data_IF_816273677012
#
_entry.id   IF_816273677012
#
_cell.length_a   1.000
_cell.length_b   1.000
_cell.length_c   1.000
_cell.angle_alpha   90.00
_cell.angle_beta   90.00
_cell.angle_gamma   90.00
#
_symmetry.space_group_name_H-M   'P 1'
#
loop_
_entity.id
_entity.type
_entity.pdbx_description
1 polymer ?
#
# COMPACT_ATOMS: atom_id res chain seq x y z
N UNK A 1 21.92 -9.59 12.25
CA UNK A 1 21.07 -8.14 11.98
C UNK A 1 21.76 -6.81 11.64
N UNK A 2 20.66 -6.91 10.25
CA UNK A 2 20.37 -5.90 9.33
C UNK A 2 20.15 -4.85 10.47
N UNK A 3 21.58 -3.67 10.08
CA UNK A 3 21.07 -2.47 10.95
C UNK A 3 19.95 -2.11 10.08
N UNK A 4 18.68 -1.18 10.41
CA UNK A 4 17.88 -0.25 9.53
C UNK A 4 18.43 1.17 9.72
N UNK A 5 18.69 2.23 8.91
CA UNK A 5 19.38 3.06 8.88
C UNK A 5 18.24 4.19 8.73
N UNK A 6 17.62 4.96 9.33
CA UNK A 6 16.95 6.54 8.51
C UNK A 6 17.89 7.37 8.33
N UNK A 7 17.93 8.09 7.41
CA UNK A 7 18.43 9.59 7.02
C UNK A 7 17.70 10.11 6.23
N UNK A 8 17.16 11.64 6.47
CA UNK A 8 16.15 12.58 5.85
C UNK A 8 17.38 13.70 5.45
N UNK A 9 17.48 13.98 3.90
CA UNK A 9 18.10 14.44 3.43
C UNK A 9 17.93 15.20 2.23
N UNK A 10 18.37 16.69 1.99
CA UNK A 10 17.97 17.22 0.54
C UNK A 10 18.12 17.00 -0.07
N UNK A 11 16.99 16.78 -1.07
CA UNK A 11 17.48 16.10 -2.47
C UNK A 11 18.59 16.84 -3.49
N UNK A 12 18.69 18.22 -3.66
CA UNK A 12 19.83 19.11 -4.33
C UNK A 12 20.84 19.09 -3.53
N UNK A 13 21.16 19.07 -2.28
CA UNK A 13 22.62 19.39 -1.67
C UNK A 13 23.19 17.56 -0.86
N UNK A 14 22.04 16.72 -0.80
CA UNK A 14 22.35 15.37 0.21
C UNK A 14 22.47 16.07 1.26
N UNK A 15 22.13 17.23 1.89
CA UNK A 15 22.64 17.87 3.32
C UNK A 15 21.64 16.97 4.36
N UNK A 16 22.37 16.24 5.00
CA UNK A 16 21.21 15.37 5.95
C UNK A 16 20.36 16.52 6.89
N UNK A 17 19.60 16.58 7.23
CA UNK A 17 18.31 16.97 7.75
C UNK A 17 18.44 16.46 9.60
N UNK A 18 18.49 14.93 9.52
CA UNK A 18 18.91 14.34 10.86
C UNK A 18 18.84 13.11 10.26
N UNK A 19 19.09 12.02 11.09
CA UNK A 19 19.03 10.92 11.46
C UNK A 19 18.66 9.56 12.10
N UNK A 20 18.29 8.68 12.14
CA UNK A 20 17.87 7.09 13.49
C UNK A 20 18.36 6.40 12.99
N UNK A 21 19.10 5.46 13.91
CA UNK A 21 19.14 4.27 13.26
C UNK A 21 18.41 3.43 13.60
N UNK A 22 17.68 3.54 14.56
CA UNK A 22 16.23 2.72 14.88
C UNK A 22 14.99 3.00 14.34
N UNK A 23 14.69 4.13 13.95
CA UNK A 23 13.48 4.44 12.76
C UNK A 23 13.29 4.22 11.94
N UNK A 24 12.17 3.12 11.42
CA UNK A 24 11.79 2.82 10.10
C UNK A 24 10.90 3.25 9.84
N UNK A 25 11.12 3.57 8.62
CA UNK A 25 10.12 4.73 7.90
C UNK A 25 9.11 3.98 6.92
N UNK A 26 7.59 4.12 7.17
CA UNK A 26 6.47 3.48 6.29
C UNK A 26 5.66 4.37 5.34
N UNK A 27 6.15 5.70 5.46
CA UNK A 27 5.57 6.74 4.43
C UNK A 27 6.23 8.51 4.81
N UNK A 28 5.88 8.80 3.72
CA UNK A 28 6.56 10.18 3.34
C UNK A 28 5.60 11.31 2.56
N UNK A 29 5.22 12.09 3.30
CA UNK A 29 4.42 12.96 2.11
C UNK A 29 4.88 14.67 1.95
N UNK A 30 6.56 14.73 2.21
CA UNK A 30 6.99 15.97 2.14
C UNK A 30 7.17 16.68 3.62
N UNK A 31 6.72 16.52 4.46
CA UNK A 31 6.51 17.19 5.31
C UNK A 31 7.12 16.33 7.16
N UNK A 32 6.46 15.35 7.02
CA UNK A 32 6.29 13.78 7.59
C UNK A 32 6.88 13.09 7.38
N UNK A 33 7.63 12.24 7.77
CA UNK A 33 8.06 10.53 8.04
C UNK A 33 7.30 9.88 9.19
N UNK A 34 6.61 8.82 8.42
CA UNK A 34 5.63 8.09 8.98
C UNK A 34 6.35 6.84 9.05
N UNK A 35 6.60 6.08 10.79
CA UNK A 35 7.77 4.98 11.00
C UNK A 35 7.48 4.78 12.34
N UNK A 36 8.23 3.88 12.12
CA UNK A 36 7.97 3.63 13.95
C UNK A 36 9.52 3.24 15.04
N UNK A 37 9.85 3.60 15.80
CA UNK A 37 11.02 3.85 16.56
C UNK A 37 11.10 2.81 17.32
N UNK A 38 12.40 1.77 16.85
CA UNK A 38 12.62 0.53 17.08
C UNK A 38 11.12 -0.35 17.31
N UNK A 39 11.62 -1.52 16.80
CA UNK A 39 10.31 -2.99 16.40
C UNK A 39 9.90 -2.97 17.98
N UNK A 40 8.33 -2.29 18.12
CA UNK A 40 7.43 -2.71 19.15
C UNK A 40 6.85 -0.96 19.39
N UNK A 41 7.45 -0.47 19.42
CA UNK A 41 6.64 1.47 19.64
C UNK A 41 5.23 1.36 18.89
N UNK A 42 4.49 1.82 19.19
CA UNK A 42 3.50 3.03 18.65
C UNK A 42 3.96 3.50 17.33
N UNK A 43 3.38 3.50 15.90
CA UNK A 43 3.84 4.35 15.17
C UNK A 43 3.90 5.98 14.86
N UNK A 44 4.75 6.83 14.65
CA UNK A 44 4.76 8.02 14.65
C UNK A 44 5.34 8.73 13.70
N UNK A 45 4.93 9.53 13.60
CA UNK A 45 5.27 11.10 12.48
C UNK A 45 6.20 11.71 12.60
N UNK A 46 7.38 11.77 12.22
CA UNK A 46 8.49 12.91 12.84
C UNK A 46 8.41 14.00 11.47
N UNK A 47 9.00 15.25 12.13
CA UNK A 47 9.29 16.18 11.08
C UNK A 47 10.02 16.25 10.03
N UNK A 48 9.97 15.99 8.90
CA UNK A 48 11.19 16.33 7.69
C UNK A 48 12.80 17.18 7.68
N UNK A 49 11.98 18.17 8.64
CA UNK A 49 13.20 19.58 8.63
C UNK A 49 13.94 18.93 10.00
N UNK A 50 13.47 18.27 11.10
CA UNK A 50 14.73 17.99 12.92
C UNK A 50 14.56 17.12 13.15
N UNK A 51 13.70 15.89 12.75
CA UNK A 51 13.03 14.82 13.64
C UNK A 51 12.49 14.38 14.42
N UNK A 52 11.62 15.84 14.87
CA UNK A 52 10.60 16.19 16.31
C UNK A 52 9.02 15.05 15.45
N UNK A 53 8.62 14.38 16.60
CA UNK A 53 7.81 14.07 16.48
C UNK A 53 6.40 14.89 16.61
N UNK A 54 5.59 15.03 15.41
CA UNK A 54 4.58 15.50 14.69
C UNK A 54 3.16 14.69 16.11
N UNK A 55 3.26 13.55 15.59
CA UNK A 55 2.28 12.66 16.12
C UNK A 55 2.61 11.33 16.58
N UNK A 56 2.12 10.74 17.16
CA UNK A 56 1.93 9.42 17.62
C UNK A 56 0.86 8.47 17.92
N UNK A 57 0.60 7.30 17.52
CA UNK A 57 -0.50 6.60 17.82
C UNK A 57 -0.57 6.08 19.61
N UNK A 58 -1.55 6.08 19.41
CA UNK A 58 -1.37 5.00 21.08
C UNK A 58 -0.59 3.95 21.12
N UNK A 59 -0.56 3.15 22.56
CA UNK A 59 -0.29 1.86 22.62
C UNK A 59 -1.24 1.17 21.79
N UNK A 60 -1.02 -0.21 21.27
CA UNK A 60 -1.83 -0.96 20.69
C UNK A 60 -3.22 -0.89 21.64
N UNK A 61 -4.11 -1.11 20.92
CA UNK A 61 -5.81 -1.31 21.86
C UNK A 61 -5.37 -2.35 22.83
N UNK A 62 -6.37 -2.60 23.68
CA UNK A 62 -6.15 -3.56 24.95
C UNK A 62 -6.64 -5.01 24.09
N UNK A 63 -6.74 -5.22 23.14
CA UNK A 63 -7.47 -6.42 22.46
C UNK A 63 -6.36 -7.28 21.99
N UNK A 64 -4.66 -6.03 21.66
CA UNK A 64 -4.07 -6.77 20.71
C UNK A 64 -2.80 -6.41 21.37
N UNK A 65 -1.92 -7.65 21.09
CA UNK A 65 -0.62 -7.34 22.15
C UNK A 65 0.44 -6.10 21.48
N UNK A 66 0.22 -6.14 20.11
CA UNK A 66 1.64 -4.82 19.59
C UNK A 66 0.74 -4.70 18.47
N UNK A 67 1.51 -3.68 17.68
CA UNK A 67 1.76 -3.45 16.46
C UNK A 67 2.09 -4.33 15.88
N UNK A 68 1.22 -4.48 14.29
CA UNK A 68 2.06 -5.38 13.36
C UNK A 68 2.86 -4.70 12.28
N UNK A 69 3.14 -5.33 11.10
CA UNK A 69 3.65 -4.63 9.97
C UNK A 69 3.11 -3.37 9.33
N UNK A 70 3.83 -2.64 9.18
CA UNK A 70 2.95 -1.81 8.17
C UNK A 70 4.37 -1.25 6.90
N UNK A 71 3.34 -1.05 6.03
CA UNK A 71 3.93 -0.93 4.30
C UNK A 71 3.36 0.16 3.82
N UNK A 72 4.24 0.78 3.11
CA UNK A 72 3.76 2.20 2.47
C UNK A 72 2.77 1.67 1.53
N UNK A 73 1.51 2.54 1.18
CA UNK A 73 0.72 2.60 0.23
C UNK A 73 1.48 3.47 -1.45
N UNK A 74 1.40 2.48 -1.98
CA UNK A 74 2.20 2.97 -3.62
C UNK A 74 1.39 3.77 -4.29
N UNK A 75 1.76 4.49 -5.41
CA UNK A 75 0.93 5.71 -5.57
C UNK A 75 0.43 6.72 -5.30
N UNK A 76 1.00 7.06 -4.09
CA UNK A 76 0.92 8.03 -3.85
C UNK A 76 0.99 9.41 -4.07
N UNK A 77 2.14 9.75 -4.66
CA UNK A 77 2.79 10.62 -5.55
C UNK A 77 2.08 11.54 -6.43
N UNK A 78 0.84 10.81 -7.08
CA UNK A 78 0.19 11.81 -7.72
C UNK A 78 -1.11 12.30 -6.89
N UNK A 79 -1.25 12.40 -5.53
CA UNK A 79 -1.66 13.03 -4.20
C UNK A 79 -0.76 13.91 -3.61
N UNK A 80 -1.59 15.07 -3.00
CA UNK A 80 -1.03 15.73 -2.05
C UNK A 80 -1.01 14.55 -0.75
N UNK A 81 -1.17 13.68 -0.67
CA UNK A 81 -1.45 13.39 0.88
C UNK A 81 -0.24 11.60 0.30
N UNK A 82 -0.04 11.51 1.84
CA UNK A 82 0.86 10.01 1.66
C UNK A 82 0.00 9.24 2.57
N UNK A 83 0.04 7.83 2.46
CA UNK A 83 -0.24 6.29 3.32
C UNK A 83 0.61 5.76 3.24
N UNK A 84 -0.04 5.06 4.55
CA UNK A 84 0.65 3.62 4.83
C UNK A 84 -0.65 2.57 5.44
N UNK A 85 -0.19 1.14 5.13
CA UNK A 85 -1.30 0.26 5.90
C UNK A 85 -0.69 -0.35 7.36
N UNK A 86 -1.06 -0.33 8.26
CA UNK A 86 -0.57 -1.12 9.26
C UNK A 86 -1.76 -2.32 10.13
N UNK A 87 -0.99 -3.32 10.23
CA UNK A 87 -1.96 -4.51 10.94
C UNK A 87 -1.81 -4.47 12.33
N UNK A 88 -2.83 -4.22 12.48
CA UNK A 88 -3.41 -4.15 14.28
C UNK A 88 -3.41 -5.32 14.92
N UNK A 89 -2.20 -5.94 15.11
CA UNK A 89 -2.53 -6.88 16.54
C UNK A 89 -2.23 -8.04 15.65
N UNK A 90 -1.17 -8.96 16.61
CA UNK A 90 -1.49 -10.62 16.88
C UNK A 90 -2.42 -10.41 17.55
N UNK A 91 -3.72 -11.57 17.89
CA UNK A 91 -4.17 -11.49 19.21
C UNK A 91 -3.31 -12.48 20.31
N UNK A 92 -3.63 -11.78 21.45
CA UNK A 92 -3.02 -12.23 22.92
C UNK A 92 -2.93 -14.02 22.78
N UNK A 93 -4.31 -14.51 22.40
CA UNK A 93 -4.66 -15.53 21.86
C UNK A 93 -5.13 -16.13 20.95
N UNK A 94 -4.54 -17.49 20.42
CA UNK A 94 -5.45 -17.29 18.95
C UNK A 94 -6.13 -18.45 18.89
N UNK A 95 -7.86 -17.78 18.92
CA UNK A 95 -9.33 -18.50 18.93
C UNK A 95 -9.58 -18.42 17.45
N UNK A 96 -9.18 -19.70 16.36
CA UNK A 96 -9.92 -19.63 15.11
C UNK A 96 -11.30 -19.93 15.38
N UNK A 97 -12.10 -19.88 16.25
CA UNK A 97 -13.91 -20.24 16.28
C UNK A 97 -14.08 -18.38 17.14
N UNK A 98 -13.47 -17.61 17.23
CA UNK A 98 -14.23 -16.55 17.25
C UNK A 98 -14.16 -15.80 16.03
N UNK A 99 -15.21 -15.51 15.21
CA UNK A 99 -15.59 -14.78 13.98
C UNK A 99 -14.79 -13.40 14.52
N UNK A 100 -14.59 -12.56 15.23
CA UNK A 100 -14.17 -11.33 15.88
C UNK A 100 -12.83 -12.05 15.67
N UNK A 101 -12.17 -12.37 15.83
CA UNK A 101 -11.32 -13.17 15.16
C UNK A 101 -9.74 -12.93 14.01
N UNK A 102 -10.06 -11.41 13.59
CA UNK A 102 -9.24 -10.96 12.41
C UNK A 102 -8.23 -9.83 12.61
N UNK A 103 -6.68 -10.27 11.80
CA UNK A 103 -6.17 -8.93 12.27
C UNK A 103 -6.84 -7.92 11.21
N UNK A 104 -6.85 -6.80 11.90
CA UNK A 104 -7.72 -5.58 11.44
C UNK A 104 -6.10 -4.90 10.52
N UNK A 105 -6.14 -4.50 9.48
CA UNK A 105 -5.56 -3.47 8.58
C UNK A 105 -5.88 -2.06 8.73
N UNK A 106 -5.05 -1.38 8.96
CA UNK A 106 -5.80 0.03 9.13
C UNK A 106 -5.23 0.85 7.84
N UNK A 107 -5.38 1.35 6.84
CA UNK A 107 -4.83 2.76 6.39
C UNK A 107 -4.97 4.21 7.04
N UNK A 108 -3.41 4.42 7.51
CA UNK A 108 -3.56 5.61 7.89
C UNK A 108 -3.22 6.93 7.26
N UNK A 109 -3.13 8.14 7.32
CA UNK A 109 -2.39 9.38 6.70
C UNK A 109 -1.59 9.45 7.50
N UNK A 110 0.15 9.84 6.30
CA UNK A 110 1.18 10.11 6.91
C UNK A 110 1.25 11.50 7.65
N UNK A 111 0.75 12.27 7.42
CA UNK A 111 0.51 13.81 7.58
C UNK A 111 0.06 13.91 9.30
N UNK A 112 -0.72 13.14 9.62
CA UNK A 112 -1.06 13.27 11.02
C UNK A 112 -1.85 11.96 11.87
N UNK A 113 -1.08 10.92 11.22
CA UNK A 113 -1.67 9.61 11.62
C UNK A 113 -3.40 9.54 12.18
N UNK A 114 -3.99 10.12 11.52
CA UNK A 114 -5.61 9.65 11.21
C UNK A 114 -5.77 8.22 10.22
N UNK A 115 -6.51 7.73 11.30
CA UNK A 115 -6.95 6.44 10.33
C UNK A 115 -8.36 6.98 8.99
N UNK A 116 -8.07 6.57 8.01
CA UNK A 116 -8.52 6.63 6.78
C UNK A 116 -9.55 5.66 6.80
N UNK A 117 -9.62 4.25 7.13
CA UNK A 117 -10.64 3.69 6.99
C UNK A 117 -9.70 2.31 7.44
N UNK A 118 -10.50 1.59 8.03
CA UNK A 118 -10.08 0.09 8.33
C UNK A 118 -10.37 -1.45 7.36
N UNK A 119 -9.37 -1.74 6.66
CA UNK A 119 -9.41 -2.87 5.70
C UNK A 119 -9.37 -4.28 6.47
N UNK A 120 -10.82 -4.88 6.52
CA UNK A 120 -11.30 -5.83 6.89
C UNK A 120 -11.66 -7.32 6.13
N UNK A 121 -11.99 -8.58 6.63
CA UNK A 121 -12.05 -9.76 6.70
C UNK A 121 -11.81 -10.81 7.67
N UNK A 122 -11.98 -12.15 7.91
CA UNK A 122 -11.49 -12.60 8.70
C UNK A 122 -9.44 -13.26 7.60
N UNK A 123 -9.78 -12.50 6.83
CA UNK A 123 -7.87 -13.03 5.81
C UNK A 123 -7.33 -11.88 5.48
N UNK A 124 -7.61 -10.76 5.91
CA UNK A 124 -6.76 -9.45 5.84
C UNK A 124 -5.61 -9.30 6.03
N UNK A 125 -4.71 -10.33 5.81
CA UNK A 125 -3.24 -10.34 6.21
C UNK A 125 -2.38 -9.19 5.07
N UNK A 126 -1.23 -8.59 5.87
CA UNK A 126 -0.74 -7.94 5.07
C UNK A 126 -1.12 -7.51 3.44
N UNK A 127 -1.72 -6.50 3.17
CA UNK A 127 -2.58 -6.15 1.71
C UNK A 127 -1.45 -5.15 1.25
N UNK A 128 -0.74 -5.31 0.50
CA UNK A 128 -0.14 -4.55 -0.68
C UNK A 128 -0.93 -3.36 -1.02
N UNK A 129 -1.22 -2.63 -0.66
CA UNK A 129 -2.22 -1.35 -1.12
C UNK A 129 -1.76 -0.47 -2.24
N UNK A 130 -2.37 0.01 -2.89
CA UNK A 130 -1.42 1.16 -4.15
C UNK A 130 -2.92 2.33 -4.50
N UNK A 131 -2.61 3.30 -4.50
CA UNK A 131 -3.99 4.18 -4.77
C UNK A 131 -3.86 4.82 -6.65
N UNK A 132 -4.77 5.05 -7.06
CA UNK A 132 -4.68 5.43 -8.37
C UNK A 132 -4.29 6.90 -8.69
N UNK A 133 -4.09 7.61 -7.54
CA UNK A 133 -4.04 9.14 -7.86
C UNK A 133 -4.99 9.74 -8.19
N UNK A 134 -6.33 8.89 -8.39
CA UNK A 134 -7.85 9.72 -8.91
C UNK A 134 -9.05 9.32 -7.71
N UNK A 135 -8.47 8.69 -6.89
CA UNK A 135 -9.49 8.28 -6.03
C UNK A 135 -10.18 6.89 -5.19
N UNK A 136 -9.35 5.70 -5.75
CA UNK A 136 -9.02 4.62 -5.40
C UNK A 136 -8.22 3.59 -4.95
N UNK A 137 -8.22 3.33 -3.82
CA UNK A 137 -6.95 2.26 -3.30
C UNK A 137 -7.25 0.95 -3.85
N UNK A 138 -6.18 0.44 -4.28
CA UNK A 138 -6.44 -1.37 -4.64
C UNK A 138 -5.37 -2.14 -3.93
N UNK A 139 -6.11 -2.89 -3.28
CA UNK A 139 -5.71 -3.68 -2.12
C UNK A 139 -5.67 -5.29 -2.74
N UNK A 140 -4.33 -5.77 -2.71
CA UNK A 140 -4.27 -7.57 -2.59
C UNK A 140 -3.77 -8.52 -1.99
N UNK A 141 -4.53 -9.73 -1.46
CA UNK A 141 -3.95 -10.14 -0.84
C UNK A 141 -2.65 -10.88 -1.26
N UNK A 142 -1.62 -11.36 -0.51
CA UNK A 142 -0.54 -12.10 -0.76
C UNK A 142 -1.07 -12.81 -2.30
N UNK A 143 -0.19 -13.22 -2.94
CA UNK A 143 -0.07 -13.81 -4.27
C UNK A 143 -1.54 -13.42 -5.45
N UNK A 144 -2.74 -12.24 -5.27
CA UNK A 144 -3.14 -12.00 -5.77
C UNK A 144 -4.45 -12.67 -5.65
N UNK A 145 -4.95 -13.39 -4.37
CA UNK A 145 -5.94 -14.77 -4.83
C UNK A 145 -7.06 -13.33 -4.63
N UNK A 146 -7.25 -12.68 -3.70
CA UNK A 146 -8.05 -11.51 -3.86
C UNK A 146 -7.66 -9.84 -4.06
N UNK A 147 -8.38 -8.91 -5.21
CA UNK A 147 -8.02 -8.02 -5.08
C UNK A 147 -9.35 -7.16 -4.89
N UNK A 148 -9.51 -5.85 -4.12
CA UNK A 148 -10.17 -5.55 -3.56
C UNK A 148 -10.33 -3.58 -3.98
N UNK A 149 -11.07 -3.05 -4.32
CA UNK A 149 -11.20 -1.50 -3.91
C UNK A 149 -11.50 -0.93 -3.18
N UNK A 150 -11.07 0.08 -2.76
CA UNK A 150 -12.18 1.24 -2.07
C UNK A 150 -12.03 2.58 -2.37
N UNK A 151 -12.95 3.05 -2.35
CA UNK A 151 -12.93 4.40 -1.88
C UNK A 151 -12.38 5.43 -1.57
N UNK A 152 -11.41 6.11 -2.00
CA UNK A 152 -10.46 6.94 -0.91
C UNK A 152 -10.76 7.43 0.08
N UNK A 153 -11.80 8.30 0.18
CA UNK A 153 -12.83 9.61 0.71
C UNK A 153 -13.80 8.53 1.75
N UNK A 154 -14.44 7.76 1.19
CA UNK A 154 -15.99 6.96 1.86
C UNK A 154 -15.27 5.89 2.78
N UNK A 155 -13.44 5.33 2.19
CA UNK A 155 -13.80 4.34 2.83
C UNK A 155 -14.42 2.78 2.24
N UNK A 156 -15.92 2.91 1.30
CA UNK A 156 -16.91 1.80 1.17
C UNK A 156 -15.52 0.88 0.16
N UNK A 157 -16.00 -0.63 0.08
CA UNK A 157 -16.09 -1.01 -1.08
C UNK A 157 -16.63 -1.25 -2.68
N UNK A 158 -15.54 -0.84 -3.52
CA UNK A 158 -16.16 -0.40 -4.94
C UNK A 158 -16.48 -1.89 -5.46
N UNK A 159 -15.48 -2.55 -5.02
CA UNK A 159 -15.65 -4.21 -5.92
C UNK A 159 -14.53 -4.81 -5.49
N UNK A 160 -14.84 -6.35 -5.60
CA UNK A 160 -13.96 -7.17 -5.17
C UNK A 160 -13.88 -8.21 -6.43
N UNK A 161 -12.66 -9.12 -6.45
CA UNK A 161 -12.21 -10.38 -7.34
C UNK A 161 -11.30 -11.33 -6.34
N UNK A 162 -11.65 -12.55 -6.73
CA UNK A 162 -12.84 -13.26 -7.64
C UNK A 162 -14.29 -12.59 -6.89
N UNK A 163 -15.21 -12.43 -8.84
CA UNK A 163 -16.53 -12.24 -8.26
C UNK A 163 -17.08 -13.58 -9.02
N UNK A 164 -17.52 -14.40 -8.25
CA UNK A 164 -18.11 -15.78 -8.93
C UNK A 164 -19.76 -15.66 -9.32
N UNK A 165 -20.20 -14.82 -8.96
CA UNK A 165 -21.26 -14.11 -9.60
C UNK A 165 -21.49 -13.73 -11.11
N UNK A 166 -20.36 -13.08 -11.77
CA UNK A 166 -19.97 -12.55 -12.62
C UNK A 166 -19.36 -13.25 -13.31
N UNK A 167 -18.51 -14.46 -12.78
CA UNK A 167 -17.43 -15.28 -13.30
C UNK A 167 -16.15 -15.24 -13.46
N UNK A 168 -16.26 -14.08 -12.66
CA UNK A 168 -14.62 -13.36 -12.77
C UNK A 168 -13.20 -13.94 -11.86
N UNK A 169 -12.25 -13.89 -12.25
CA UNK A 169 -11.16 -14.28 -11.57
C UNK A 169 -10.26 -13.92 -10.92
N UNK A 170 -9.41 -13.43 -9.71
CA UNK A 170 -8.80 -12.66 -9.59
C UNK A 170 -7.63 -12.62 -10.49
N UNK A 171 -6.92 -11.53 -9.99
CA UNK A 171 -5.40 -10.86 -10.93
C UNK A 171 -4.61 -11.05 -9.91
N UNK A 172 -2.99 -10.56 -10.41
CA UNK A 172 -1.84 -10.57 -9.41
C UNK A 172 -1.91 -8.90 -9.96
N UNK A 173 -1.79 -7.82 -9.08
CA UNK A 173 -1.40 -6.83 -9.64
C UNK A 173 -0.56 -6.21 -9.83
N UNK A 174 -0.31 -5.88 -10.90
CA UNK A 174 1.26 -4.88 -10.83
C UNK A 174 1.48 -3.45 -10.96
N UNK A 175 0.90 -2.82 -11.39
CA UNK A 175 0.64 -1.64 -10.86
C UNK A 175 -0.87 -1.20 -10.80
N UNK A 176 -1.10 0.19 -10.16
CA UNK A 176 -2.31 1.06 -10.07
C UNK A 176 -1.77 2.74 -10.26
N UNK A 177 -2.65 3.49 -11.37
CA UNK A 177 -2.50 4.35 -11.39
C UNK A 177 -3.57 5.22 -12.74
N UNK A 178 -3.84 6.61 -12.65
CA UNK A 178 -4.59 7.09 -13.23
C UNK A 178 -5.69 6.68 -13.43
N UNK A 179 -6.59 5.61 -12.27
CA UNK A 179 -7.79 5.36 -12.39
C UNK A 179 -8.19 3.77 -12.98
N UNK A 180 -6.51 3.55 -13.33
CA UNK A 180 -6.50 2.04 -14.08
C UNK A 180 -6.06 1.14 -12.77
N UNK A 181 -6.00 -0.10 -13.21
CA UNK A 181 -5.35 -1.13 -12.46
C UNK A 181 -4.66 -2.04 -13.43
N UNK A 182 -3.35 -2.33 -13.49
CA UNK A 182 -2.63 -3.13 -14.24
C UNK A 182 -2.29 -4.67 -13.64
N UNK A 183 -2.61 -5.62 -14.40
CA UNK A 183 -2.39 -7.06 -13.64
C UNK A 183 -1.96 -7.81 -14.73
N UNK A 184 -2.39 -9.14 -14.44
CA UNK A 184 -2.23 -10.43 -15.04
C UNK A 184 -3.13 -11.22 -14.60
N UNK A 185 -4.17 -12.70 -15.24
CA UNK A 185 -4.23 -13.66 -14.89
C UNK A 185 -3.44 -14.73 -15.41
N UNK A 186 -4.00 -15.78 -15.74
CA UNK A 186 -2.85 -17.10 -16.15
C UNK A 186 -3.57 -16.85 -17.64
N UNK A 187 -5.07 -16.18 -18.07
CA UNK A 187 -5.07 -15.78 -19.28
C UNK A 187 -4.54 -14.59 -19.93
N UNK A 188 -3.73 -14.13 -19.30
CA UNK A 188 -2.93 -12.59 -20.10
C UNK A 188 -3.00 -11.59 -19.17
N UNK A 189 -2.73 -10.48 -19.55
CA UNK A 189 -2.37 -9.50 -18.83
C UNK A 189 -3.67 -8.50 -19.81
N UNK A 190 -3.99 -7.63 -18.60
CA UNK A 190 -5.37 -7.13 -18.65
C UNK A 190 -5.43 -5.65 -18.03
N UNK A 191 -5.82 -4.74 -18.00
CA UNK A 191 -6.10 -3.23 -17.62
C UNK A 191 -7.64 -3.32 -17.16
N UNK A 192 -7.98 -3.21 -16.25
CA UNK A 192 -9.19 -2.49 -15.39
C UNK A 192 -9.40 -1.22 -15.03
N UNK A 193 -10.40 -0.31 -14.98
CA UNK A 193 -10.87 0.31 -14.45
C UNK A 193 -10.97 0.50 -12.53
N UNK A 194 -10.33 1.26 -12.18
CA UNK A 194 -9.67 1.10 -10.70
C UNK A 194 -10.87 1.75 -9.74
N UNK A 195 -12.07 2.59 -10.38
CA UNK A 195 -13.43 2.72 -9.51
C UNK A 195 -13.91 1.89 -9.89
N UNK A 196 -14.53 0.89 -11.30
CA UNK A 196 -15.72 -0.24 -11.16
C UNK A 196 -15.17 -1.28 -11.14
N UNK A 197 -13.62 -1.69 -11.39
CA UNK A 197 -13.15 -2.70 -11.48
C UNK A 197 -13.54 -3.94 -13.36
N UNK A 198 -14.40 -3.05 -14.07
CA UNK A 198 -14.69 -3.37 -15.56
C UNK A 198 -13.58 -3.36 -15.88
N UNK A 199 -13.22 -4.49 -16.54
CA UNK A 199 -12.30 -4.61 -18.10
C UNK A 199 -12.35 -3.53 -19.06
N UNK A 200 -11.00 -2.61 -19.13
CA UNK A 200 -10.87 -1.75 -19.98
C UNK A 200 -9.80 -2.20 -21.23
N UNK A 201 -9.46 -3.07 -21.10
CA UNK A 201 -8.49 -3.65 -22.50
C UNK A 201 -7.54 -5.18 -21.39
N UNK A 202 -8.44 -6.47 -22.19
CA UNK A 202 -8.17 -7.60 -22.37
C UNK A 202 -7.11 -8.62 -22.97
N UNK A 203 -6.62 -7.60 -24.12
CA UNK A 203 -5.69 -8.09 -25.17
C UNK A 203 -4.39 -7.43 -24.38
N UNK A 204 -4.08 -7.22 -23.67
CA UNK A 204 -2.46 -6.39 -23.55
C UNK A 204 -1.56 -7.30 -22.99
N UNK A 205 -0.18 -7.14 -24.35
CA UNK A 205 0.98 -7.79 -24.29
C UNK A 205 1.64 -8.33 -23.41
N UNK A 206 1.57 -7.08 -22.18
CA UNK A 206 2.73 -7.54 -21.32
C UNK A 206 1.67 -6.57 -20.11
N UNK A 207 1.69 -6.90 -18.62
CA UNK A 207 1.25 -6.21 -17.71
C UNK A 207 2.80 -5.76 -16.99
N UNK A 208 2.79 -4.22 -17.06
CA UNK A 208 3.52 -2.99 -16.39
C UNK A 208 3.78 -3.18 -15.12
N UNK A 209 5.00 -2.95 -14.29
CA UNK A 209 5.36 -3.38 -13.20
C UNK A 209 5.20 -1.76 -12.57
N UNK A 210 5.53 -0.68 -12.93
CA UNK A 210 5.59 0.72 -13.05
C UNK A 210 4.75 1.58 -14.09
N UNK A 211 4.13 2.47 -14.21
CA UNK A 211 3.72 3.11 -15.08
C UNK A 211 3.79 4.73 -14.97
N UNK A 212 4.45 5.43 -15.92
CA UNK A 212 4.80 7.14 -15.93
C UNK A 212 4.09 7.46 -17.09
N UNK A 213 4.26 8.85 -16.52
CA UNK A 213 3.54 9.49 -18.37
C UNK A 213 4.06 9.35 -19.23
N UNK A 214 2.86 8.48 -20.03
CA UNK A 214 3.74 8.17 -21.44
C UNK A 214 4.37 6.80 -21.42
N UNK A 215 4.87 5.93 -20.21
CA UNK A 215 5.22 4.94 -20.43
C UNK A 215 4.73 3.94 -19.39
N UNK A 216 5.67 2.57 -19.83
CA UNK A 216 5.37 1.69 -18.78
C UNK A 216 6.49 1.05 -18.58
N UNK A 217 7.21 0.14 -17.22
CA UNK A 217 8.13 -0.29 -16.95
C UNK A 217 8.21 -1.97 -17.06
N UNK A 218 9.06 -2.48 -17.59
CA UNK A 218 8.51 -4.02 -17.59
C UNK A 218 9.92 -4.59 -17.32
N UNK A 219 10.11 -5.61 -16.09
CA UNK A 219 11.06 -6.47 -16.49
C UNK A 219 11.40 -7.95 -17.45
N UNK A 220 12.36 -8.14 -18.14
CA UNK A 220 12.07 -9.16 -18.60
C UNK A 220 12.22 -10.39 -17.69
N UNK A 221 11.61 -11.53 -17.82
CA UNK A 221 11.32 -12.76 -16.94
C UNK A 221 13.41 -12.92 -16.83
N UNK A 222 13.73 -13.51 -18.48
CA UNK A 222 14.69 -14.20 -18.10
C UNK A 222 16.44 -13.66 -17.79
N UNK A 223 16.09 -12.04 -18.09
CA UNK A 223 17.62 -11.30 -17.94
C UNK A 223 17.83 -10.27 -16.75
N UNK A 224 16.17 -9.89 -16.13
CA UNK A 224 16.33 -8.91 -15.01
C UNK A 224 16.61 -7.39 -15.56
N UNK A 225 16.69 -7.52 -16.92
CA UNK A 225 16.79 -5.91 -17.86
C UNK A 225 15.24 -5.44 -17.63
N UNK A 226 15.21 -4.32 -16.89
CA UNK A 226 13.98 -3.43 -17.53
C UNK A 226 13.84 -2.28 -18.72
N UNK A 227 12.79 -2.79 -19.24
CA UNK A 227 12.50 -2.26 -20.17
C UNK A 227 11.61 -1.22 -19.95
N UNK A 228 11.60 0.06 -20.99
CA UNK A 228 10.59 1.40 -21.46
C UNK A 228 9.98 0.75 -22.36
N UNK A 229 8.43 0.82 -22.55
CA UNK A 229 7.38 0.60 -23.36
C UNK A 229 6.84 1.08 -23.37
N UNK A 230 6.40 2.78 -24.65
CA UNK A 230 5.77 4.01 -24.85
C UNK A 230 4.01 3.62 -24.27
N UNK A 231 3.57 4.30 -23.30
CA UNK A 231 2.22 3.99 -23.29
C UNK A 231 1.57 5.08 -24.24
N UNK A 232 1.02 4.88 -25.45
CA UNK A 232 0.71 5.71 -26.51
C UNK A 232 -1.07 5.87 -26.05
N UNK A 233 -1.88 5.19 -25.33
CA UNK A 233 -3.24 5.51 -24.90
C UNK A 233 -3.43 6.42 -24.31
#
# INVERSE_FOLDING_TARGET
MSATYTAVLTAREGEVLWEDPSFLPHGFDGHVVAGEAGGQEPPEGRAVTDGSTQWRLPDAPRDFTEWGPAEPVNGTEATDEAFFVIQAGMPREYDPRDPDFAERTLLLRVSDGEQILELGGPDSRSLPCSHDGQGTFVCQTPYGEEVIAYDDRSGEELWRLPDETAGRISLRVTAVRHGAVYGSTDNGALILDARTGQDRVTDLPLAPLDVGPGFGLVIAPTTAYVYLHPATG
#
